data_IF_985338683723
#
_entry.id   IF_985338683723
#
_cell.length_a   1.000
_cell.length_b   1.000
_cell.length_c   1.000
_cell.angle_alpha   90.00
_cell.angle_beta   90.00
_cell.angle_gamma   90.00
#
_symmetry.space_group_name_H-M   'P 1'
#
loop_
_entity.id
_entity.type
_entity.pdbx_description
1 polymer ?
#
# COMPACT_ATOMS: atom_id res chain seq x y z
N UNK A 1 -8.53 5.68 13.89
CA UNK A 1 -7.93 6.11 12.65
C UNK A 1 -6.54 6.16 12.73
N UNK A 2 -5.47 5.34 11.76
CA UNK A 2 -4.16 6.00 12.09
C UNK A 2 -4.03 6.74 11.12
N UNK A 3 -2.83 7.94 11.37
CA UNK A 3 -2.62 8.68 10.09
C UNK A 3 -1.84 8.42 9.39
N UNK A 4 -1.26 7.31 9.45
CA UNK A 4 0.13 6.52 8.80
C UNK A 4 0.05 4.85 8.88
N UNK A 5 0.17 4.20 8.06
CA UNK A 5 0.65 2.63 7.56
C UNK A 5 1.62 2.15 7.05
N UNK A 6 2.65 1.43 7.29
CA UNK A 6 4.12 1.49 7.10
C UNK A 6 4.06 0.04 6.89
N UNK A 7 4.33 -0.52 6.00
CA UNK A 7 4.38 -2.04 5.23
C UNK A 7 6.00 -2.50 4.94
N UNK A 8 6.51 -3.12 6.11
CA UNK A 8 7.27 -2.64 6.63
C UNK A 8 8.21 -4.09 5.29
N UNK A 9 7.53 -5.10 5.16
CA UNK A 9 8.27 -6.01 3.65
C UNK A 9 6.43 -6.17 3.04
N UNK A 10 6.88 -6.43 1.73
CA UNK A 10 5.88 -5.93 0.55
C UNK A 10 4.80 -7.25 1.07
N UNK A 11 3.44 -6.66 1.12
CA UNK A 11 2.23 -7.55 1.11
C UNK A 11 2.44 -9.10 -0.02
N UNK A 12 2.38 -10.01 0.43
CA UNK A 12 2.26 -11.00 -0.29
C UNK A 12 1.33 -11.38 -1.60
N UNK A 13 -0.33 -10.40 -0.47
CA UNK A 13 -1.37 -11.02 -1.17
C UNK A 13 -2.22 -9.24 -1.32
N UNK A 14 -2.79 -9.03 -2.34
CA UNK A 14 -3.32 -7.80 -2.25
C UNK A 14 -4.49 -7.52 -1.54
N UNK A 15 -5.17 -8.52 -0.82
CA UNK A 15 -6.62 -8.41 0.28
C UNK A 15 -5.49 -7.67 1.52
N UNK A 16 -4.70 -8.34 1.82
CA UNK A 16 -3.94 -8.10 2.76
C UNK A 16 -3.39 -6.60 2.87
N UNK A 17 -2.65 -6.15 1.46
CA UNK A 17 -2.54 -4.75 1.32
C UNK A 17 -3.59 -3.78 1.84
N UNK A 18 -4.63 -4.14 0.92
CA UNK A 18 -6.33 -3.34 0.80
C UNK A 18 -6.41 -3.69 2.25
N UNK A 19 -6.30 -4.48 3.33
CA UNK A 19 -7.18 -4.51 4.54
C UNK A 19 -5.98 -3.61 5.87
N UNK A 20 -4.85 -3.61 5.72
CA UNK A 20 -4.11 -2.59 6.67
C UNK A 20 -3.96 -1.33 5.76
N UNK A 21 -3.79 -1.02 4.67
CA UNK A 21 -3.78 0.43 4.52
C UNK A 21 -5.38 0.63 4.39
N UNK A 22 -6.31 0.58 4.47
CA UNK A 22 -7.43 1.08 5.64
C UNK A 22 -7.73 1.21 6.33
N UNK A 23 -7.01 1.27 7.36
CA UNK A 23 -6.56 1.49 8.87
C UNK A 23 -6.73 3.18 9.02
N UNK A 24 -5.64 3.82 7.67
CA UNK A 24 -6.01 5.44 7.85
C UNK A 24 -7.30 5.50 7.02
N UNK A 25 -6.81 7.30 6.34
CA UNK A 25 -7.81 7.89 5.34
C UNK A 25 -9.49 7.20 5.65
N UNK A 26 -9.88 7.72 7.17
CA UNK A 26 -11.40 6.94 7.26
C UNK A 26 -12.41 8.13 7.09
N UNK A 27 -13.94 8.21 7.22
CA UNK A 27 -14.33 9.51 7.13
C UNK A 27 -14.39 10.45 6.72
N UNK A 28 -13.72 10.38 5.01
CA UNK A 28 -13.23 11.43 4.21
C UNK A 28 -11.94 11.89 4.62
N UNK A 29 -11.74 11.66 5.53
CA UNK A 29 -10.10 12.06 5.59
C UNK A 29 -8.51 11.37 4.44
N UNK A 30 -8.03 12.53 4.14
CA UNK A 30 -6.96 11.82 3.81
C UNK A 30 -5.93 10.88 4.80
N UNK A 31 -5.01 9.66 4.00
CA UNK A 31 -4.33 9.05 5.07
C UNK A 31 -3.63 8.82 3.90
N UNK A 32 -1.69 8.04 4.61
CA UNK A 32 -0.67 7.78 4.08
C UNK A 32 -0.53 6.63 4.44
N UNK A 33 -0.39 5.67 3.20
CA UNK A 33 0.33 3.83 2.84
C UNK A 33 1.82 4.00 2.63
N UNK A 34 2.66 3.66 3.33
CA UNK A 34 4.11 3.10 3.04
C UNK A 34 4.43 2.02 2.81
N UNK A 35 5.41 1.66 1.63
CA UNK A 35 5.46 0.04 1.64
C UNK A 35 7.30 0.32 1.42
N UNK A 36 7.97 -0.41 2.26
CA UNK A 36 9.04 -0.77 1.72
C UNK A 36 9.59 -1.88 0.66
N UNK A 37 9.97 -1.45 -0.80
CA UNK A 37 10.24 -2.26 -1.62
C UNK A 37 11.57 -2.97 -2.29
N UNK A 38 11.82 -3.84 -1.98
CA UNK A 38 13.14 -4.58 -2.79
C UNK A 38 13.37 -4.65 -4.29
N UNK A 39 14.29 -4.33 -4.87
CA UNK A 39 14.46 -4.01 -6.08
C UNK A 39 14.02 -5.49 -6.85
N UNK A 40 13.68 -6.53 -6.15
CA UNK A 40 13.16 -7.82 -6.59
C UNK A 40 11.61 -7.95 -6.81
N UNK A 41 10.91 -7.05 -5.79
CA UNK A 41 8.99 -6.86 -5.57
C UNK A 41 8.70 -5.85 -6.15
N UNK A 42 9.25 -5.03 -7.72
CA UNK A 42 8.96 -4.12 -8.41
C UNK A 42 8.21 -4.89 -9.17
N UNK A 43 8.08 -5.98 -9.98
CA UNK A 43 7.32 -7.03 -10.69
C UNK A 43 5.83 -7.05 -9.66
N UNK A 44 5.87 -7.02 -8.70
CA UNK A 44 4.47 -7.18 -7.35
C UNK A 44 4.17 -5.94 -7.46
N UNK A 45 4.89 -4.99 -7.54
CA UNK A 45 4.22 -3.43 -7.11
C UNK A 45 3.28 -3.43 -8.21
N UNK A 46 3.84 -3.28 -9.52
CA UNK A 46 3.31 -3.03 -10.45
C UNK A 46 1.95 -3.71 -10.87
N UNK A 47 1.89 -5.25 -10.10
CA UNK A 47 0.46 -5.86 -10.16
C UNK A 47 -0.22 -5.52 -9.18
N UNK A 48 0.09 -5.17 -8.14
CA UNK A 48 -1.00 -4.70 -7.46
C UNK A 48 -1.47 -3.22 -7.72
N UNK A 49 -0.81 -2.17 -8.58
CA UNK A 49 -0.84 -1.20 -9.11
C UNK A 49 -1.91 -1.05 -10.00
N UNK A 50 -1.98 -2.23 -10.81
CA UNK A 50 -2.92 -2.62 -11.55
C UNK A 50 -3.94 -2.91 -11.01
N UNK A 51 -4.11 -4.07 -10.67
CA UNK A 51 -5.06 -4.69 -10.33
C UNK A 51 -5.97 -4.12 -8.94
N UNK A 52 -5.38 -2.81 -8.40
CA UNK A 52 -5.89 -2.17 -7.33
C UNK A 52 -6.59 -0.64 -8.04
N UNK A 53 -5.75 -0.50 -9.25
CA UNK A 53 -6.16 0.95 -9.90
C UNK A 53 -5.54 2.05 -9.25
N UNK A 54 -4.41 1.59 -8.40
CA UNK A 54 -3.75 3.15 -7.48
C UNK A 54 -2.24 2.89 -8.11
N UNK A 55 -1.97 3.70 -7.61
CA UNK A 55 -0.26 4.21 -8.07
C UNK A 55 0.40 4.47 -6.99
N UNK A 56 1.94 3.74 -6.89
CA UNK A 56 3.06 3.93 -5.85
C UNK A 56 3.59 5.03 -5.99
N UNK A 57 3.82 6.25 -6.06
CA UNK A 57 4.57 7.57 -5.67
C UNK A 57 5.80 6.70 -4.94
N UNK A 58 7.06 7.53 -5.40
CA UNK A 58 8.66 7.58 -4.88
C UNK A 58 7.59 8.71 -3.15
N UNK A 59 8.09 8.33 -2.11
CA UNK A 59 8.02 8.89 -0.64
C UNK A 59 8.95 10.20 -1.03
#
# INVERSE_FOLDING_TARGET
>A
DLAFVVHHQFPEQIDYYTHRSGRTARAGKKGISLVLVDPREKKKLKQFSHALGIHFGPA
#
